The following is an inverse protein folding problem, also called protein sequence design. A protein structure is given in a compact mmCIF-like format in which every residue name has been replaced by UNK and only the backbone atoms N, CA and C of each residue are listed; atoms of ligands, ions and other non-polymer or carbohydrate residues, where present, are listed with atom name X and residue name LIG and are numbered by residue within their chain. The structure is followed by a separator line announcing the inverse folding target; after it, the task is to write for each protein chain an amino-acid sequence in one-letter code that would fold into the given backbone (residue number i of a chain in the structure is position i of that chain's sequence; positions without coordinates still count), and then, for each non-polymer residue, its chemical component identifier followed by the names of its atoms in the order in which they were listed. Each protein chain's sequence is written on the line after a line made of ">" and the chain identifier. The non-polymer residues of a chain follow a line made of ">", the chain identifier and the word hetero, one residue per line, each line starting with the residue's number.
data_IF_004407172922
#
_entry.id   IF_004407172922
#
_cell.length_a   1.000
_cell.length_b   1.000
_cell.length_c   1.000
_cell.angle_alpha   90.00
_cell.angle_beta   90.00
_cell.angle_gamma   90.00
#
_symmetry.space_group_name_H-M   'P 1'
#
loop_
_entity.id
_entity.type
_entity.pdbx_description
1 polymer ?
#
# COMPACT_ATOMS: atom_id res chain seq x y z
N UNK A 1 11.80 24.83 27.00
CA UNK A 1 12.33 24.42 25.74
C UNK A 1 12.09 23.57 25.52
N UNK A 2 10.75 23.52 24.54
CA UNK A 2 10.01 22.16 24.05
C UNK A 2 10.66 21.69 22.75
N UNK A 3 11.40 20.77 22.75
CA UNK A 3 11.88 19.76 21.68
C UNK A 3 10.77 19.05 21.15
N UNK A 4 10.02 19.58 19.86
CA UNK A 4 9.37 18.96 18.98
C UNK A 4 10.21 18.28 17.90
N UNK A 5 9.92 16.74 17.41
CA UNK A 5 10.92 15.82 16.95
C UNK A 5 11.41 15.84 15.70
N UNK A 6 12.35 15.15 15.41
CA UNK A 6 12.73 14.87 13.83
C UNK A 6 12.48 13.61 13.77
N UNK A 7 11.11 13.11 13.70
CA UNK A 7 10.96 12.52 13.07
C UNK A 7 9.89 12.67 11.74
N UNK A 8 10.59 12.07 11.32
CA UNK A 8 9.84 12.01 9.25
C UNK A 8 9.35 10.70 9.26
N UNK A 9 8.57 10.06 9.85
CA UNK A 9 8.27 8.68 9.43
C UNK A 9 8.56 8.22 7.64
N UNK A 10 8.40 7.02 7.40
CA UNK A 10 8.64 6.75 5.93
C UNK A 10 8.24 5.42 5.70
N UNK A 11 6.96 5.43 4.95
CA UNK A 11 6.47 3.90 4.82
C UNK A 11 6.95 3.36 3.82
N UNK A 12 7.44 2.35 3.24
CA UNK A 12 8.11 1.69 2.36
C UNK A 12 7.05 0.66 1.55
N UNK A 13 6.51 0.25 0.47
CA UNK A 13 5.52 -0.42 -0.03
C UNK A 13 6.18 -1.41 -0.90
N UNK A 14 6.51 -2.67 -0.69
CA UNK A 14 7.28 -3.49 -1.24
C UNK A 14 6.33 -4.56 -1.94
N UNK A 15 6.02 -4.27 -3.05
CA UNK A 15 4.60 -4.93 -3.58
C UNK A 15 5.16 -6.52 -4.11
N UNK A 16 4.55 -7.63 -3.92
CA UNK A 16 4.28 -8.39 -4.61
C UNK A 16 3.47 -8.59 -6.32
N UNK A 17 4.36 -7.92 -7.20
CA UNK A 17 3.81 -7.85 -8.57
C UNK A 17 3.12 -8.83 -8.81
N UNK A 18 3.29 -10.25 -8.89
CA UNK A 18 2.76 -11.31 -9.34
C UNK A 18 1.40 -11.69 -8.54
N UNK A 19 1.62 -11.39 -7.16
CA UNK A 19 0.05 -11.39 -6.47
C UNK A 19 -0.89 -10.42 -6.88
N UNK A 20 -0.44 -9.11 -6.82
CA UNK A 20 -1.05 -7.84 -7.40
C UNK A 20 -1.77 -8.57 -9.03
N UNK A 21 -1.03 -8.67 -9.73
CA UNK A 21 -1.66 -9.08 -10.83
C UNK A 21 -2.45 -10.50 -10.72
N UNK A 22 -2.51 -11.44 -9.95
CA UNK A 22 -3.25 -12.11 -9.82
C UNK A 22 -4.89 -11.51 -9.29
N UNK A 23 -4.69 -10.39 -8.02
CA UNK A 23 -5.77 -9.53 -7.45
C UNK A 23 -6.68 -9.42 -8.86
N UNK A 24 -5.80 -8.55 -9.66
CA UNK A 24 -6.33 -7.86 -10.81
C UNK A 24 -7.33 -8.51 -11.44
N UNK A 25 -6.56 -9.98 -11.99
CA UNK A 25 -7.41 -11.14 -12.89
C UNK A 25 -8.43 -11.32 -11.95
N UNK A 26 -8.51 -11.45 -10.89
CA UNK A 26 -9.65 -11.70 -9.87
C UNK A 26 -10.60 -10.69 -10.35
N UNK A 27 -10.32 -9.85 -9.60
CA UNK A 27 -11.17 -8.06 -9.74
C UNK A 27 -11.87 -7.91 -10.95
N UNK A 28 -10.67 -8.03 -12.33
CA UNK A 28 -11.58 -7.72 -13.45
C UNK A 28 -12.87 -8.84 -13.98
N UNK A 29 -12.66 -10.19 -13.19
CA UNK A 29 -13.40 -10.87 -13.41
C UNK A 29 -15.12 -11.37 -12.52
N UNK A 30 -14.74 -10.41 -11.34
CA UNK A 30 -16.08 -10.42 -10.93
C UNK A 30 -17.35 -9.72 -11.90
N UNK A 31 -18.40 -10.68 -12.12
CA UNK A 31 -19.58 -10.68 -12.52
C UNK A 31 -20.40 -9.96 -11.96
N UNK A 32 -20.51 -10.15 -10.47
CA UNK A 32 -21.31 -9.25 -9.41
C UNK A 32 -20.59 -8.66 -8.47
N UNK A 33 -19.90 -7.64 -8.72
CA UNK A 33 -19.07 -7.16 -7.77
C UNK A 33 -19.79 -6.21 -7.24
N UNK A 34 -19.12 -5.64 -5.63
CA UNK A 34 -19.18 -4.96 -4.66
C UNK A 34 -19.00 -3.40 -5.91
N UNK A 35 -19.60 -2.59 -5.31
CA UNK A 35 -19.22 -1.15 -6.11
C UNK A 35 -17.85 -0.80 -5.61
N UNK A 36 -16.88 -0.55 -6.95
CA UNK A 36 -15.39 -0.24 -6.98
C UNK A 36 -14.96 1.14 -6.27
N UNK A 37 -14.34 0.78 -5.04
CA UNK A 37 -13.71 2.27 -4.75
C UNK A 37 -13.62 3.41 -5.61
N UNK A 38 -13.93 4.74 -5.16
CA UNK A 38 -13.98 5.56 -5.18
C UNK A 38 -12.49 6.38 -5.94
N UNK A 39 -11.79 5.78 -5.47
CA UNK A 39 -10.07 6.08 -5.25
C UNK A 39 -9.43 4.94 -6.34
N UNK A 40 -10.06 4.51 -6.65
CA UNK A 40 -9.24 3.42 -7.72
C UNK A 40 -9.89 4.15 -9.32
N UNK A 41 -9.47 5.56 -9.29
CA UNK A 41 -9.88 6.25 -10.62
C UNK A 41 -9.36 5.72 -12.16
N UNK A 42 -8.07 5.39 -12.49
CA UNK A 42 -7.65 5.46 -13.87
C UNK A 42 -8.28 4.04 -14.46
N UNK A 43 -8.67 2.94 -13.92
CA UNK A 43 -9.33 1.85 -14.69
C UNK A 43 -10.57 1.50 -13.84
N UNK A 44 -11.52 0.90 -14.78
CA UNK A 44 -12.44 0.12 -13.80
C UNK A 44 -12.33 -1.09 -14.38
N UNK A 45 -12.96 -1.92 -13.66
CA UNK A 45 -13.59 -3.78 -14.59
C UNK A 45 -14.15 -3.41 -15.49
N UNK A 46 -13.68 -4.53 -16.61
CA UNK A 46 -12.28 -5.10 -16.36
C UNK A 46 -11.39 -4.94 -16.95
N UNK A 47 -10.98 -3.32 -17.24
CA UNK A 47 -9.80 -3.03 -17.57
C UNK A 47 -8.61 -2.69 -16.47
N UNK A 48 -9.14 -3.30 -15.44
CA UNK A 48 -7.71 -2.86 -14.41
C UNK A 48 -6.45 -3.31 -14.94
N UNK A 49 -5.56 -2.53 -14.43
CA UNK A 49 -4.30 -3.47 -14.71
C UNK A 49 -3.13 -3.43 -13.21
N UNK A 50 -2.57 -4.13 -13.43
CA UNK A 50 -1.25 -3.93 -11.58
C UNK A 50 -1.21 -2.41 -11.84
N UNK A 51 -0.46 -1.48 -12.97
CA UNK A 51 -0.27 -0.43 -13.11
C UNK A 51 -0.71 0.37 -12.43
N UNK A 52 -2.55 0.25 -12.70
CA UNK A 52 -3.39 1.12 -12.84
C UNK A 52 -3.84 0.91 -10.99
N UNK A 53 -4.06 -0.59 -10.71
CA UNK A 53 -4.36 -0.47 -9.24
C UNK A 53 -3.42 0.02 -7.85
N UNK A 54 -2.10 -0.18 -8.10
CA UNK A 54 -0.62 0.44 -7.50
C UNK A 54 -1.05 1.73 -7.55
N UNK A 55 -0.94 2.21 -8.90
CA UNK A 55 -0.64 4.07 -8.90
C UNK A 55 -1.90 4.60 -8.09
N UNK A 56 -3.26 3.69 -8.62
CA UNK A 56 -4.50 4.72 -7.48
C UNK A 56 -4.26 4.56 -6.56
N UNK A 57 -3.87 3.58 -5.89
CA UNK A 57 -3.80 3.08 -4.40
C UNK A 57 -3.03 4.03 -3.74
N UNK A 58 -1.49 4.45 -4.54
CA UNK A 58 -0.28 4.86 -4.20
C UNK A 58 -1.07 6.69 -3.79
N UNK A 59 -1.68 6.73 -4.85
CA UNK A 59 -2.06 8.47 -5.15
C UNK A 59 -3.22 8.52 -4.17
N UNK A 60 -4.13 7.74 -3.83
CA UNK A 60 -4.72 7.73 -2.52
C UNK A 60 -4.11 7.77 -1.28
N UNK A 61 -3.44 7.13 -0.79
CA UNK A 61 -2.33 7.06 0.23
C UNK A 61 -1.57 8.64 0.32
N UNK A 62 -0.90 8.92 -0.63
CA UNK A 62 0.00 10.04 -0.87
C UNK A 62 -1.00 11.10 -0.02
N UNK A 63 -2.45 11.55 -0.23
CA UNK A 63 -3.09 12.76 -0.15
C UNK A 63 -3.11 12.74 1.74
N UNK A 64 -3.23 11.52 2.25
CA UNK A 64 -3.08 11.62 3.52
C UNK A 64 -1.35 11.78 4.04
N UNK A 65 -0.41 10.97 3.51
CA UNK A 65 0.94 11.01 3.53
C UNK A 65 1.92 12.49 3.47
N UNK A 66 1.85 13.76 3.10
CA UNK A 66 2.38 14.43 2.68
C UNK A 66 3.07 14.29 1.42
N UNK A 67 2.35 13.31 0.47
CA UNK A 67 3.60 12.76 -0.56
C UNK A 67 3.90 11.54 -1.18
N UNK A 68 4.47 11.43 -1.94
CA UNK A 68 5.10 9.85 -2.06
C UNK A 68 6.44 10.44 -2.95
N UNK A 69 6.91 9.09 -3.51
CA UNK A 69 8.27 8.92 -4.00
C UNK A 69 7.76 8.01 -4.41
N UNK A 70 7.84 7.78 -6.65
CA UNK A 70 6.94 6.68 -6.83
C UNK A 70 6.14 6.10 -6.50
N UNK A 71 6.10 4.53 -6.72
CA UNK A 71 5.34 3.61 -6.06
C UNK A 71 5.51 3.07 -5.12
N UNK A 72 6.67 3.36 -4.34
CA UNK A 72 7.19 2.28 -3.38
C UNK A 72 7.56 3.11 -2.09
N UNK A 73 7.36 4.28 -1.87
CA UNK A 73 7.59 5.24 -0.93
C UNK A 73 6.48 6.13 -0.72
N UNK A 74 5.81 6.29 0.69
CA UNK A 74 4.80 7.74 1.39
C UNK A 74 5.54 8.27 2.26
N UNK A 75 5.55 9.34 2.32
CA UNK A 75 6.69 10.15 3.36
C UNK A 75 5.57 11.34 4.09
N UNK A 76 5.07 10.64 5.52
CA UNK A 76 4.66 11.27 6.02
C UNK A 76 5.17 12.49 6.80
N UNK A 77 4.58 13.24 7.38
CA UNK A 77 5.49 14.39 7.66
C UNK A 77 5.89 14.41 9.48
N UNK A 78 4.66 13.37 9.76
CA UNK A 78 4.50 13.37 11.04
C UNK A 78 3.72 12.33 11.60
N UNK A 79 3.54 11.82 12.57
CA UNK A 79 3.11 10.48 13.60
C UNK A 79 2.04 10.46 13.12
N UNK A 80 1.28 11.19 13.01
CA UNK A 80 0.03 11.70 13.09
C UNK A 80 -0.38 10.75 11.87
N UNK A 81 0.16 11.90 10.62
CA UNK A 81 0.01 11.51 9.25
C UNK A 81 0.56 9.86 9.23
N UNK A 82 1.37 9.33 9.54
CA UNK A 82 1.72 8.13 9.60
C UNK A 82 0.42 6.93 9.84
N UNK A 83 0.51 7.37 10.83
CA UNK A 83 -1.06 6.99 11.55
C UNK A 83 -2.29 6.76 10.55
N UNK A 84 -2.33 7.69 10.34
CA UNK A 84 -3.57 8.02 9.09
C UNK A 84 -3.25 6.66 7.97
N UNK A 85 -2.00 6.62 7.49
CA UNK A 85 -1.84 6.08 6.49
C UNK A 85 -2.07 4.50 6.72
N UNK A 86 -1.66 4.04 7.80
CA UNK A 86 -1.99 3.14 8.40
C UNK A 86 -3.59 2.41 8.08
N UNK A 87 -4.44 3.45 8.70
CA UNK A 87 -6.03 3.18 9.16
C UNK A 87 -6.58 2.97 7.48
N UNK A 88 -5.96 4.25 7.37
CA UNK A 88 -6.14 3.70 5.43
C UNK A 88 -5.86 2.70 4.42
N UNK A 89 -5.01 2.13 4.80
CA UNK A 89 -4.41 0.69 4.53
C UNK A 89 -5.32 -0.17 5.01
N UNK A 90 -6.04 0.06 5.90
CA UNK A 90 -6.84 -1.07 7.03
C UNK A 90 -8.32 -0.70 5.53
N UNK A 91 -8.64 0.26 5.59
CA UNK A 91 -10.09 0.45 5.21
C UNK A 91 -9.80 0.15 3.63
N UNK A 92 -8.85 0.54 3.19
CA UNK A 92 -8.93 -0.55 1.30
C UNK A 92 -8.42 -1.99 1.33
N UNK A 93 -7.80 -2.64 2.50
CA UNK A 93 -7.79 -3.67 2.72
C UNK A 93 -9.27 -4.24 3.02
N UNK A 94 -10.28 -3.76 3.76
CA UNK A 94 -11.28 -4.18 4.23
C UNK A 94 -12.58 -3.57 3.26
N UNK A 95 -11.85 -3.16 2.07
CA UNK A 95 -13.15 -2.28 1.17
C UNK A 95 -14.12 -4.17 0.46
N UNK A 96 -15.12 -3.73 0.23
CA UNK A 96 -15.92 -5.34 -0.22
C UNK A 96 -15.25 -5.60 -1.92
N UNK A 97 -15.17 -4.69 -2.56
CA UNK A 97 -14.32 -4.93 -3.75
C UNK A 97 -13.67 -5.29 -3.96
N UNK A 98 -12.23 -5.18 -2.76
CA UNK A 98 -11.38 -5.87 -2.78
C UNK A 98 -11.09 -7.41 -2.01
N UNK A 99 -11.96 -7.03 -1.11
CA UNK A 99 -12.73 -8.57 -0.23
C UNK A 99 -12.95 -9.37 -1.52
N UNK A 100 -14.10 -9.02 -2.13
CA UNK A 100 -14.62 -9.91 -3.25
C UNK A 100 -13.51 -10.06 -4.32
N UNK A 101 -12.65 -9.54 -4.62
CA UNK A 101 -10.98 -9.91 -5.67
C UNK A 101 -10.62 -11.06 -4.82
N UNK A 102 -10.29 -10.83 -3.44
CA UNK A 102 -9.03 -11.82 -2.90
C UNK A 102 -9.43 -13.22 -2.25
N UNK A 103 -11.30 -13.47 -2.68
CA UNK A 103 -12.30 -14.97 -1.93
C UNK A 103 -11.43 -15.50 -2.32
N UNK A 104 -10.90 -16.02 -4.08
CA UNK A 104 -10.66 -16.40 -4.52
C UNK A 104 -8.67 -16.66 -4.36
N UNK A 105 -7.90 -16.34 -3.27
CA UNK A 105 -6.99 -16.57 -3.34
C UNK A 105 -6.62 -17.88 -2.36
N UNK A 106 -5.13 -17.90 -2.32
CA UNK A 106 -4.74 -19.05 -1.92
C UNK A 106 -4.60 -18.43 -0.31
N UNK A 107 -5.12 -19.30 0.63
CA UNK A 107 -4.73 -18.54 2.04
C UNK A 107 -3.11 -18.12 2.38
N UNK A 108 -2.90 -17.05 3.17
CA UNK A 108 -2.34 -16.12 3.13
C UNK A 108 -1.38 -15.26 2.41
N UNK A 109 -2.11 -15.74 0.83
CA UNK A 109 -1.52 -14.58 0.17
C UNK A 109 -1.48 -12.79 -0.06
N UNK A 110 -0.24 -12.44 -0.47
CA UNK A 110 -0.30 -10.86 0.43
C UNK A 110 0.15 -10.28 -1.34
N UNK A 111 -0.63 -9.14 -1.17
CA UNK A 111 -0.40 -8.04 -2.45
C UNK A 111 1.50 -7.90 -1.57
N UNK A 112 1.50 -6.85 -0.69
CA UNK A 112 2.41 -6.11 -0.40
C UNK A 112 2.89 -6.32 0.82
N UNK A 113 4.44 -6.34 1.23
CA UNK A 113 4.42 -5.91 2.64
C UNK A 113 4.87 -4.41 3.19
N UNK A 114 4.46 -3.70 4.02
CA UNK A 114 5.00 -2.72 4.47
C UNK A 114 5.93 -2.46 5.41
N UNK A 115 6.96 -1.22 5.13
CA UNK A 115 8.27 -1.55 6.42
C UNK A 115 7.90 -0.02 6.74
N UNK A 116 8.40 0.08 8.02
CA UNK A 116 8.79 1.55 8.54
C UNK A 116 10.03 2.21 8.56
N UNK A 117 10.57 3.47 8.09
CA UNK A 117 11.56 3.67 7.81
C UNK A 117 11.97 4.77 8.60
N UNK A 118 13.29 4.65 9.44
CA UNK A 118 13.26 5.73 10.66
C UNK A 118 14.78 6.67 10.21
N UNK A 119 15.75 6.13 9.51
CA UNK A 119 16.71 6.93 8.92
C UNK A 119 16.86 7.43 7.73
N UNK A 120 17.06 8.68 7.34
CA UNK A 120 17.17 9.30 6.34
C UNK A 120 18.12 9.59 5.29
N UNK A 121 19.55 9.27 6.03
CA UNK A 121 20.50 9.14 5.01
C UNK A 121 20.91 8.24 3.85
N UNK A 122 20.11 9.07 3.44
CA UNK A 122 20.10 8.28 1.67
C UNK A 122 21.38 8.83 0.68
N UNK A 123 22.33 8.07 1.46
CA UNK A 123 23.55 8.97 0.05
C UNK A 123 23.83 7.33 -0.89
N UNK A 124 23.12 6.11 -0.60
CA UNK A 124 23.80 4.68 -1.68
C UNK A 124 23.19 3.86 -0.71
N UNK A 125 21.68 3.79 -1.28
CA UNK A 125 21.39 2.53 -0.26
C UNK A 125 21.07 1.09 -1.25
N UNK A 126 22.35 0.71 -1.43
CA UNK A 126 22.03 -0.77 -1.81
C UNK A 126 21.65 -1.85 -0.41
N UNK A 127 20.33 -2.55 -0.67
CA UNK A 127 20.14 -3.42 1.02
C UNK A 127 21.10 -4.02 1.51
N UNK A 128 22.03 -3.35 2.34
CA UNK A 128 22.86 -3.90 3.02
C UNK A 128 22.14 -4.41 4.41
N UNK A 129 22.14 -6.05 4.17
CA UNK A 129 21.77 -6.99 5.00
C UNK A 129 20.20 -6.80 5.89
N UNK A 130 19.41 -7.72 4.79
CA UNK A 130 17.80 -7.82 5.57
C UNK A 130 18.01 -9.02 6.87
N UNK A 131 18.54 -7.52 7.96
CA UNK A 131 18.05 -8.13 9.15
C UNK A 131 16.20 -8.16 8.65
N UNK A 132 15.79 -9.21 9.88
CA UNK A 132 14.40 -9.61 9.82
C UNK A 132 14.06 -8.26 10.61
N UNK A 133 13.56 -7.46 10.61
CA UNK A 133 12.78 -6.51 11.17
C UNK A 133 11.60 -7.32 11.19
N UNK A 134 10.40 -7.29 12.03
CA UNK A 134 8.79 -7.98 12.30
C UNK A 134 8.03 -6.57 11.05
N UNK A 135 7.21 -7.47 10.36
CA UNK A 135 6.65 -6.73 9.22
C UNK A 135 6.10 -5.65 10.53
N UNK A 136 5.88 -4.27 10.05
CA UNK A 136 4.76 -3.32 10.59
C UNK A 136 3.82 -3.51 10.41
N UNK A 137 3.08 -4.35 9.69
CA UNK A 137 1.89 -4.36 9.05
C UNK A 137 1.62 -5.59 7.40
N UNK A 138 1.05 -6.63 7.81
CA UNK A 138 0.45 -7.25 6.49
C UNK A 138 -0.89 -6.95 5.87
N UNK A 139 -1.07 -6.64 4.47
CA UNK A 139 -2.14 -6.40 3.79
C UNK A 139 -3.06 -7.86 3.68
N UNK A 140 -3.69 -8.23 3.70
CA UNK A 140 -5.02 -9.43 3.61
C UNK A 140 -4.07 -10.24 4.18
N UNK A 141 -4.02 -10.82 5.29
CA UNK A 141 -3.95 -12.10 6.07
C UNK A 141 -4.88 -13.30 6.13
#
# INVERSE_FOLDING_TARGET
>A
MLRISKEEPALVIDWDVEAVGALVARANALVTAPAVPDWLTTARPPNITTTSLIGDLVRHLAQFGGGHCGRVVLAPNDMGQYTRLVLELSAVEAHPFLQAAIAGAPTGQRIATTYFMLDHQINQSIPIGRRRSSPARQLFA
#
